data_IF_952773200082
#
_entry.id   IF_952773200082
#
_cell.length_a   1.000
_cell.length_b   1.000
_cell.length_c   1.000
_cell.angle_alpha   90.00
_cell.angle_beta   90.00
_cell.angle_gamma   90.00
#
_symmetry.space_group_name_H-M   'P 1'
#
loop_
_entity.id
_entity.type
_entity.pdbx_description
1 polymer ?
#
# COMPACT_ATOMS: atom_id res chain seq x y z
N UNK A 1 -8.21 -5.98 -6.97
CA UNK A 1 -8.27 -6.58 -8.05
C UNK A 1 -9.43 -7.48 -8.45
N UNK A 2 -10.10 -7.64 -7.07
CA UNK A 2 -11.94 -8.51 -7.46
C UNK A 2 -12.14 -7.42 -8.37
N UNK A 3 -12.83 -6.22 -8.16
CA UNK A 3 -13.87 -5.32 -8.74
C UNK A 3 -13.11 -5.24 -10.12
N UNK A 4 -11.76 -5.13 -10.49
CA UNK A 4 -11.41 -5.36 -12.11
C UNK A 4 -11.03 -6.36 -13.07
N UNK A 5 -11.41 -7.26 -12.18
CA UNK A 5 -11.62 -8.45 -12.83
C UNK A 5 -12.86 -9.22 -12.77
N UNK A 6 -14.31 -8.56 -12.98
CA UNK A 6 -15.42 -9.13 -12.81
C UNK A 6 -16.05 -9.52 -11.60
N UNK A 7 -15.05 -9.40 -10.41
CA UNK A 7 -15.75 -9.55 -8.77
C UNK A 7 -16.72 -8.35 -8.54
N UNK A 8 -17.12 -8.97 -6.88
CA UNK A 8 -17.63 -8.00 -5.75
C UNK A 8 -16.91 -7.99 -4.49
N UNK A 9 -16.57 -6.92 -4.16
CA UNK A 9 -16.29 -6.58 -2.69
C UNK A 9 -17.75 -6.48 -2.28
N UNK A 10 -17.59 -7.37 -1.28
CA UNK A 10 -18.94 -7.77 -0.02
C UNK A 10 -18.17 -6.42 1.02
N UNK A 11 -17.23 -6.85 1.89
CA UNK A 11 -17.04 -6.51 3.16
C UNK A 11 -15.54 -5.94 2.66
N UNK A 12 -15.38 -5.16 3.66
CA UNK A 12 -13.70 -4.46 4.15
C UNK A 12 -13.77 -3.95 5.61
N UNK A 13 -13.17 -5.36 6.86
CA UNK A 13 -12.84 -4.60 7.81
C UNK A 13 -11.82 -4.69 8.48
N UNK A 14 -11.40 -3.74 8.89
CA UNK A 14 -10.60 -3.18 9.72
C UNK A 14 -10.11 -3.43 11.16
N UNK A 15 -9.71 -4.15 11.65
CA UNK A 15 -9.47 -4.46 13.13
C UNK A 15 -8.53 -3.52 13.99
N UNK A 16 -8.55 -3.28 15.14
CA UNK A 16 -7.65 -2.30 15.93
C UNK A 16 -6.62 -2.69 16.33
N UNK A 17 -6.27 -4.32 16.15
CA UNK A 17 -4.97 -4.69 16.38
C UNK A 17 -4.39 -4.50 14.93
N UNK A 18 -4.25 -3.70 14.24
CA UNK A 18 -4.11 -3.58 13.13
C UNK A 18 -4.17 -4.84 11.56
N UNK A 19 -5.17 -5.23 12.21
CA UNK A 19 -5.40 -6.65 11.17
C UNK A 19 -6.70 -6.31 10.67
N UNK A 20 -6.76 -6.93 8.95
CA UNK A 20 -8.47 -6.69 8.65
C UNK A 20 -8.33 -8.12 7.45
N UNK A 21 -10.02 -7.97 7.03
CA UNK A 21 -9.56 -8.04 5.68
C UNK A 21 -10.76 -7.96 4.63
N UNK A 22 -10.83 -8.31 3.35
CA UNK A 22 -11.34 -8.47 2.53
C UNK A 22 -12.04 -9.73 2.01
N UNK A 23 -13.53 -9.44 1.98
CA UNK A 23 -14.53 -10.27 1.52
C UNK A 23 -15.18 -10.34 -0.08
N UNK A 24 -14.58 -10.86 -0.54
CA UNK A 24 -14.98 -10.64 -2.02
C UNK A 24 -15.12 -11.97 -2.96
N UNK A 25 -16.16 -11.88 -3.66
CA UNK A 25 -16.86 -13.26 -4.58
C UNK A 25 -16.61 -12.68 -5.97
N UNK A 26 -16.41 -14.06 -7.10
CA UNK A 26 -16.32 -13.98 -8.40
C UNK A 26 -14.84 -12.78 -8.21
N UNK A 27 -14.06 -12.55 -9.59
CA UNK A 27 -12.82 -12.12 -10.19
C UNK A 27 -11.98 -13.48 -10.55
N UNK A 28 -10.74 -12.79 -10.64
CA UNK A 28 -9.67 -13.67 -10.71
C UNK A 28 -9.06 -14.03 -9.16
N UNK A 29 -8.93 -15.07 -8.88
CA UNK A 29 -8.80 -15.14 -7.30
C UNK A 29 -7.23 -15.33 -7.04
N UNK A 30 -6.40 -15.88 -8.55
CA UNK A 30 -5.11 -15.52 -8.25
C UNK A 30 -4.45 -14.18 -8.23
N UNK A 31 -5.14 -13.66 -9.12
CA UNK A 31 -4.45 -11.97 -8.89
C UNK A 31 -4.97 -11.09 -7.70
N UNK A 32 -6.26 -11.59 -6.66
CA UNK A 32 -7.26 -11.08 -5.87
C UNK A 32 -5.91 -11.60 -4.79
N UNK A 33 -5.45 -12.24 -4.39
CA UNK A 33 -4.40 -13.11 -3.91
C UNK A 33 -3.43 -12.64 -3.57
N UNK A 34 -2.93 -12.15 -4.84
CA UNK A 34 -1.57 -11.95 -5.17
C UNK A 34 -1.39 -10.39 -4.75
N UNK A 35 -2.74 -9.87 -5.13
CA UNK A 35 -2.72 -8.27 -5.10
C UNK A 35 -3.05 -7.44 -3.72
N UNK A 36 -2.89 -8.59 -2.27
CA UNK A 36 -2.79 -7.88 -1.16
C UNK A 36 -1.63 -7.90 -0.64
N UNK A 37 -0.53 -8.42 -0.86
CA UNK A 37 1.04 -7.96 -0.58
C UNK A 37 1.90 -7.44 -1.77
N UNK A 38 1.72 -8.24 -2.90
CA UNK A 38 2.10 -7.11 -3.84
C UNK A 38 1.45 -6.14 -4.50
N UNK A 39 0.18 -5.38 -3.85
CA UNK A 39 -0.35 -4.84 -4.39
C UNK A 39 -0.25 -3.17 -3.87
N UNK A 40 -0.30 -3.85 -2.30
CA UNK A 40 -0.02 -2.55 -0.86
C UNK A 40 1.88 -1.57 -1.30
N UNK A 41 2.59 -3.32 -1.89
CA UNK A 41 4.52 -2.38 -2.27
C UNK A 41 4.41 -1.58 -3.18
N UNK A 42 3.53 -2.24 -4.43
CA UNK A 42 3.24 -1.49 -5.43
C UNK A 42 2.75 -0.10 -5.34
N UNK A 43 1.72 0.27 -4.51
CA UNK A 43 1.62 1.62 -3.65
C UNK A 43 2.13 2.02 -3.15
N UNK A 44 3.19 1.32 -2.21
CA UNK A 44 4.44 1.96 -1.66
C UNK A 44 5.44 2.87 -2.14
N UNK A 45 5.61 1.67 -3.09
CA UNK A 45 6.82 2.51 -4.09
C UNK A 45 6.26 3.39 -5.13
N UNK A 46 4.90 3.58 -5.74
CA UNK A 46 4.56 4.75 -6.29
C UNK A 46 4.24 6.02 -5.62
N UNK A 47 3.91 5.97 -4.59
CA UNK A 47 3.50 7.12 -3.30
C UNK A 47 5.43 7.80 -2.99
N UNK A 48 6.43 6.82 -2.74
CA UNK A 48 7.31 7.10 -2.58
C UNK A 48 8.19 7.59 -3.58
N UNK A 49 8.04 7.26 -4.81
CA UNK A 49 8.45 8.23 -6.17
C UNK A 49 8.09 8.74 -6.75
N UNK A 50 6.74 9.03 -6.32
CA UNK A 50 6.04 10.89 -6.33
C UNK A 50 6.26 11.17 -5.67
N UNK A 51 6.76 11.33 -4.79
CA UNK A 51 6.99 12.39 -3.48
C UNK A 51 8.33 13.15 -3.08
N UNK A 52 9.69 11.86 -4.17
CA UNK A 52 10.90 12.12 -4.39
C UNK A 52 10.83 12.61 -5.65
N UNK A 53 10.13 12.63 -6.98
CA UNK A 53 10.55 13.12 -7.85
C UNK A 53 9.30 13.70 -8.55
N UNK A 54 8.36 14.49 -7.66
CA UNK A 54 7.52 15.49 -8.09
C UNK A 54 7.32 16.34 -7.17
N UNK A 55 7.37 17.72 -7.45
CA UNK A 55 6.68 18.89 -6.88
C UNK A 55 4.88 18.89 -6.44
N UNK A 56 4.25 18.38 -6.90
CA UNK A 56 3.09 17.90 -6.77
C UNK A 56 2.29 17.47 -5.42
N UNK A 57 3.23 17.80 -4.06
CA UNK A 57 2.98 16.63 -2.97
C UNK A 57 1.55 16.74 -2.44
N UNK A 58 1.61 18.31 -2.72
CA UNK A 58 0.11 18.86 -2.00
C UNK A 58 -1.14 18.10 -2.97
N UNK A 59 -1.28 17.95 -4.00
CA UNK A 59 -1.73 17.85 -4.99
C UNK A 59 -2.04 16.03 -4.71
N UNK A 60 -1.04 15.36 -4.52
CA UNK A 60 -0.92 13.72 -4.16
C UNK A 60 -1.51 13.39 -2.85
N UNK A 61 -1.08 14.46 -2.11
CA UNK A 61 -1.78 13.94 -0.65
C UNK A 61 -3.63 14.34 -0.49
N UNK A 62 -3.96 15.31 -0.95
CA UNK A 62 -5.25 15.55 -1.80
C UNK A 62 -6.19 14.14 -2.04
N UNK A 63 -5.27 13.93 -3.29
CA UNK A 63 -5.80 12.62 -3.88
C UNK A 63 -5.83 11.20 -3.58
N UNK A 64 -4.91 11.46 -2.64
CA UNK A 64 -4.56 10.02 -2.05
C UNK A 64 -5.92 10.50 -0.59
N UNK A 65 -6.11 10.92 -0.25
CA UNK A 65 -7.07 11.47 0.97
C UNK A 65 -8.53 11.17 0.20
N UNK A 66 -9.02 11.45 -0.65
CA UNK A 66 -9.58 11.59 -1.86
C UNK A 66 -10.21 9.65 -2.00
N UNK A 67 -9.05 9.23 -2.74
CA UNK A 67 -8.92 7.97 -2.57
C UNK A 67 -9.55 7.03 -1.52
N UNK A 68 -9.17 7.30 -0.18
CA UNK A 68 -9.17 6.51 1.08
C UNK A 68 -10.79 7.14 1.72
N UNK A 69 -11.22 8.19 1.27
CA UNK A 69 -12.50 8.80 1.18
C UNK A 69 -13.52 7.83 0.94
N UNK A 70 -13.37 8.00 -0.98
CA UNK A 70 -13.93 7.04 -1.73
C UNK A 70 -14.11 5.45 -1.29
N UNK A 71 -13.21 4.71 -0.95
CA UNK A 71 -12.96 3.23 -0.78
C UNK A 71 -13.42 3.17 1.03
N UNK A 72 -13.46 4.41 1.31
CA UNK A 72 -14.24 4.32 3.34
C UNK A 72 -15.80 4.38 2.86
N UNK A 73 -16.63 5.12 1.65
CA UNK A 73 -17.83 5.02 1.74
C UNK A 73 -17.96 4.21 1.03
N UNK A 74 -17.68 3.31 -0.19
CA UNK A 74 -18.08 2.71 -1.18
C UNK A 74 -17.68 0.83 -0.43
N UNK A 75 -16.90 0.39 0.50
CA UNK A 75 -16.68 -0.38 0.83
C UNK A 75 -16.51 -1.04 2.14
N UNK A 76 -16.21 0.14 3.02
CA UNK A 76 -16.42 0.09 4.37
C UNK A 76 -17.57 -0.05 5.26
N UNK A 77 -17.87 -1.28 6.00
CA UNK A 77 -19.40 -0.90 6.51
C UNK A 77 -18.59 -1.26 7.99
N UNK A 78 -17.93 -1.57 9.01
CA UNK A 78 -17.70 -1.53 10.13
C UNK A 78 -17.25 -0.05 10.43
N UNK A 79 -18.06 0.49 11.63
CA UNK A 79 -18.04 1.74 12.57
C UNK A 79 -16.72 1.91 12.69
N UNK A 80 -16.08 1.13 12.90
CA UNK A 80 -14.69 1.61 13.73
C UNK A 80 -13.26 2.04 12.00
N UNK A 81 -13.64 1.13 11.43
CA UNK A 81 -12.82 1.46 10.33
C UNK A 81 -13.46 2.34 9.68
N UNK A 82 -14.85 2.74 9.51
CA UNK A 82 -15.50 4.29 8.81
C UNK A 82 -15.31 5.54 9.46
N UNK A 83 -15.11 5.39 10.99
CA UNK A 83 -14.68 6.16 11.17
C UNK A 83 -12.79 6.58 10.97
N UNK A 84 -12.14 5.79 11.52
CA UNK A 84 -10.73 6.02 11.50
C UNK A 84 -10.20 6.44 9.80
N UNK A 85 -10.83 5.48 9.13
CA UNK A 85 -10.45 5.92 7.46
C UNK A 85 -10.95 7.28 7.20
N UNK A 86 -12.49 7.61 7.28
CA UNK A 86 -12.90 8.58 7.57
C UNK A 86 -11.97 9.61 7.68
N UNK A 87 -11.49 9.81 9.18
CA UNK A 87 -10.46 10.81 9.86
C UNK A 87 -9.32 11.11 9.23
N UNK A 88 -8.48 10.10 8.58
CA UNK A 88 -7.38 9.33 8.12
C UNK A 88 -8.01 10.55 6.81
N UNK A 89 -8.57 10.14 5.80
CA UNK A 89 -9.11 10.66 4.31
C UNK A 89 -9.23 12.41 4.55
N UNK A 90 -9.89 12.74 5.91
CA UNK A 90 -10.12 13.94 6.01
C UNK A 90 -8.74 14.69 6.29
N UNK A 91 -8.36 14.54 7.15
CA UNK A 91 -6.86 14.31 7.54
C UNK A 91 -5.89 14.86 6.40
N UNK A 92 -5.64 14.03 5.81
CA UNK A 92 -4.95 14.02 4.33
C UNK A 92 -5.34 15.27 3.23
N UNK A 93 -6.19 15.25 3.31
CA UNK A 93 -7.05 16.53 2.39
C UNK A 93 -6.50 17.66 3.20
N UNK A 94 -7.18 17.96 4.58
CA UNK A 94 -6.92 19.44 5.25
C UNK A 94 -5.15 19.73 4.77
N UNK A 95 -4.41 18.55 5.23
CA UNK A 95 -2.89 18.79 4.92
C UNK A 95 -2.56 19.02 3.80
N UNK A 96 -3.17 17.96 2.92
CA UNK A 96 -2.92 18.85 1.07
C UNK A 96 -2.79 20.64 1.12
N UNK A 97 -4.21 20.60 1.51
CA UNK A 97 -4.46 22.27 1.20
C UNK A 97 -3.74 23.26 2.26
N UNK A 98 -3.75 22.92 3.61
CA UNK A 98 -3.56 23.60 4.51
C UNK A 98 -1.82 23.93 4.98
N UNK A 99 -0.74 22.21 4.77
CA UNK A 99 0.14 22.40 5.35
C UNK A 99 0.92 22.89 4.40
N UNK A 100 2.19 23.26 4.59
CA UNK A 100 3.06 23.64 3.69
C UNK A 100 3.83 22.17 3.12
N UNK A 101 4.34 22.50 1.59
CA UNK A 101 4.44 21.62 0.87
C UNK A 101 5.78 20.42 1.05
N UNK A 102 6.87 20.93 2.21
CA UNK A 102 8.65 20.65 2.54
C UNK A 102 7.10 18.73 4.14
N UNK A 103 6.49 19.52 4.66
CA UNK A 103 5.57 18.98 5.24
C UNK A 103 4.69 17.61 4.54
N UNK A 104 4.23 17.91 3.02
CA UNK A 104 3.68 16.98 2.88
C UNK A 104 4.69 15.77 2.11
N UNK A 105 5.71 16.71 1.68
CA UNK A 105 6.44 15.58 0.83
C UNK A 105 7.58 14.37 2.17
N UNK A 106 7.72 15.25 3.29
CA UNK A 106 8.20 14.33 4.79
C UNK A 106 7.10 13.18 4.93
N UNK A 107 5.94 13.65 5.26
CA UNK A 107 4.57 12.68 5.50
C UNK A 107 4.60 11.22 4.04
N UNK A 108 4.33 11.87 2.83
CA UNK A 108 4.38 10.66 1.81
C UNK A 108 5.22 10.01 1.38
N UNK A 109 6.70 10.71 1.91
CA UNK A 109 8.42 9.84 1.82
C UNK A 109 7.86 8.98 3.16
N UNK A 110 7.45 8.84 4.26
CA UNK A 110 7.17 8.13 5.27
C UNK A 110 5.98 7.02 4.91
N UNK A 111 4.89 7.43 4.52
CA UNK A 111 4.02 6.60 4.22
C UNK A 111 4.38 5.75 3.17
N UNK A 112 5.26 5.97 2.25
CA UNK A 112 5.34 5.42 0.88
C UNK A 112 6.78 4.17 1.49
N UNK A 113 7.36 4.75 2.26
CA UNK A 113 8.86 3.99 2.64
C UNK A 113 8.38 2.92 3.88
N UNK A 114 7.39 3.17 4.68
CA UNK A 114 7.04 2.21 5.70
C UNK A 114 6.33 1.32 5.06
N UNK A 115 4.97 1.24 3.84
CA UNK A 115 4.46 0.47 3.00
C UNK A 115 5.19 -0.68 2.32
N UNK A 116 6.24 0.09 1.55
CA UNK A 116 7.06 -0.91 0.68
C UNK A 116 8.37 -1.60 1.98
N UNK A 117 8.19 -1.09 2.87
CA UNK A 117 9.60 -1.58 4.33
C UNK A 117 8.81 -2.93 4.66
N UNK A 118 7.45 -2.86 4.71
CA UNK A 118 7.16 -3.53 5.81
C UNK A 118 6.33 -4.63 4.76
N UNK A 119 6.26 -4.88 3.87
CA UNK A 119 5.80 -6.20 3.30
C UNK A 119 6.56 -7.13 2.86
N UNK A 120 7.83 -6.92 2.87
CA UNK A 120 8.88 -8.37 3.25
C UNK A 120 8.74 -8.56 4.86
N UNK A 121 8.38 -7.97 5.48
CA UNK A 121 8.06 -8.56 7.06
C UNK A 121 6.93 -9.35 6.66
N UNK A 122 6.03 -8.69 6.72
CA UNK A 122 4.36 -9.68 6.38
C UNK A 122 4.19 -10.19 5.58
N UNK A 123 5.05 -10.77 4.71
CA UNK A 123 5.16 -11.67 4.05
C UNK A 123 5.67 -12.80 5.05
N UNK A 124 7.11 -12.86 5.21
CA UNK A 124 7.81 -13.39 5.95
C UNK A 124 7.05 -14.04 7.24
N UNK A 125 6.51 -13.38 7.84
CA UNK A 125 5.52 -13.47 9.16
C UNK A 125 4.64 -14.13 8.88
N UNK A 126 3.95 -14.22 8.02
CA UNK A 126 2.69 -14.83 7.44
C UNK A 126 2.93 -16.35 6.25
N UNK A 127 3.75 -16.23 5.78
CA UNK A 127 3.92 -17.06 4.96
C UNK A 127 4.96 -18.62 5.43
N UNK A 128 5.84 -17.75 5.96
CA UNK A 128 7.29 -18.60 6.14
C UNK A 128 7.26 -18.88 7.87
N UNK A 129 7.08 -17.50 8.73
CA UNK A 129 7.15 -18.28 10.28
C UNK A 129 5.79 -18.51 10.68
N UNK A 130 4.33 -18.16 10.20
CA UNK A 130 2.86 -18.64 10.17
C UNK A 130 2.60 -19.63 8.89
N UNK A 131 3.44 -20.02 8.44
CA UNK A 131 2.59 -20.66 7.50
C UNK A 131 1.50 -21.23 7.05
N UNK A 132 1.11 -22.20 8.47
CA UNK A 132 0.33 -23.01 8.77
C UNK A 132 -1.37 -22.22 9.18
N UNK A 133 -1.39 -20.51 9.37
CA UNK A 133 -2.54 -19.85 9.72
C UNK A 133 -2.83 -19.58 7.81
N UNK A 134 -3.93 -19.31 8.17
CA UNK A 134 -4.95 -18.96 6.56
C UNK A 134 -4.32 -17.10 6.50
N UNK A 135 -3.55 -17.48 5.34
CA UNK A 135 -2.99 -16.17 4.67
C UNK A 135 -3.38 -16.26 3.58
N UNK A 136 -3.31 -14.68 2.53
CA UNK A 136 -3.23 -15.10 0.96
C UNK A 136 -2.71 -16.15 0.42
N UNK A 137 -1.13 -16.67 1.00
CA UNK A 137 -0.17 -17.94 0.18
C UNK A 137 -0.74 -19.00 0.63
N UNK A 138 -1.55 -19.03 2.19
CA UNK A 138 -2.03 -20.06 2.11
C UNK A 138 -3.30 -20.88 1.37
N UNK A 139 -4.43 -19.74 1.13
CA UNK A 139 -5.19 -19.90 0.30
C UNK A 139 -4.85 -19.85 -1.14
N UNK A 140 -3.95 -19.65 -1.84
CA UNK A 140 -3.17 -19.88 -3.05
C UNK A 140 -2.90 -20.82 -3.35
N UNK A 141 -2.32 -21.59 -2.26
CA UNK A 141 -1.53 -23.08 -1.75
C UNK A 141 -2.65 -23.93 -2.14
N UNK A 142 -3.40 -23.54 -1.46
CA UNK A 142 -5.34 -24.45 -1.03
C UNK A 142 -5.63 -24.57 -2.36
N UNK A 143 -5.97 -23.73 -3.36
CA UNK A 143 -6.29 -23.27 -4.40
C UNK A 143 -6.03 -23.66 -5.71
N UNK A 144 -4.10 -23.86 -5.59
CA UNK A 144 -3.99 -23.60 -7.02
C UNK A 144 -2.74 -24.44 -7.11
N UNK A 145 -2.16 -25.36 -5.62
CA UNK A 145 -1.09 -26.22 -5.47
C UNK A 145 -0.29 -25.19 -4.80
N UNK A 146 0.87 -26.63 -4.50
CA UNK A 146 2.38 -26.05 -3.93
C UNK A 146 2.00 -25.65 -2.28
N UNK A 147 3.07 -25.16 -1.87
CA UNK A 147 3.40 -25.04 -0.41
C UNK A 147 2.84 -23.35 -0.10
N UNK A 148 2.28 -22.51 1.26
CA UNK A 148 2.16 -21.44 1.51
C UNK A 148 4.06 -20.80 1.31
N UNK A 149 4.93 -21.96 2.11
CA UNK A 149 6.04 -20.95 1.69
C UNK A 149 7.09 -21.22 0.43
N UNK A 150 6.39 -21.92 -0.40
CA UNK A 150 6.79 -21.65 -1.83
C UNK A 150 6.43 -20.43 -2.62
N UNK A 151 5.07 -20.06 -2.45
CA UNK A 151 4.39 -18.85 -2.66
C UNK A 151 4.82 -17.89 -1.83
N UNK A 152 5.29 -17.65 -0.89
CA UNK A 152 5.50 -16.58 0.23
C UNK A 152 7.23 -15.87 -0.18
N UNK A 153 7.84 -17.51 -0.79
CA UNK A 153 9.29 -17.28 -0.99
C UNK A 153 9.45 -16.46 -2.57
N UNK A 154 7.76 -16.84 -3.07
CA UNK A 154 8.53 -15.93 -4.76
C UNK A 154 8.28 -14.31 -4.24
N UNK A 155 6.59 -13.95 -3.23
CA UNK A 155 6.76 -12.73 -2.99
C UNK A 155 7.42 -11.79 -2.39
N UNK A 156 8.14 -12.72 -1.43
CA UNK A 156 9.42 -12.41 -0.58
C UNK A 156 10.85 -11.76 -1.76
N UNK A 157 11.15 -13.03 -2.45
CA UNK A 157 12.31 -12.46 -3.70
C UNK A 157 11.78 -11.23 -4.38
N UNK A 158 10.24 -11.15 -4.84
CA UNK A 158 9.95 -9.95 -5.71
C UNK A 158 9.88 -8.89 -4.95
N UNK A 159 9.63 -8.75 -3.63
CA UNK A 159 9.63 -7.41 -2.51
C UNK A 159 11.13 -6.89 -2.40
N UNK A 160 11.65 -7.90 -1.81
CA UNK A 160 12.35 -7.50 -1.43
C UNK A 160 14.11 -6.91 -3.52
N UNK A 161 13.28 -7.77 -4.36
CA UNK A 161 13.98 -6.91 -5.35
C UNK A 161 13.85 -5.74 -5.85
N UNK A 162 11.95 -5.31 -5.92
CA UNK A 162 11.70 -3.81 -6.06
C UNK A 162 12.20 -2.98 -5.00
N UNK A 163 12.26 -3.14 -3.66
CA UNK A 163 12.93 -2.43 -2.80
C UNK A 163 13.94 -2.01 -2.49
N UNK A 164 14.84 -2.99 -3.66
CA UNK A 164 16.29 -2.60 -3.27
C UNK A 164 16.65 -1.31 -5.05
N UNK A 165 15.92 -2.16 -6.12
CA UNK A 165 15.33 -1.15 -7.21
C UNK A 165 14.84 -0.13 -6.77
N UNK A 166 14.34 0.69 -6.62
CA UNK A 166 13.16 1.68 -6.15
C UNK A 166 14.11 2.44 -5.44
N UNK A 167 14.90 2.06 -4.50
CA UNK A 167 15.79 2.79 -3.31
C UNK A 167 17.16 2.78 -4.46
N UNK A 168 17.98 2.24 -4.88
CA UNK A 168 18.90 2.52 -5.81
C UNK A 168 18.60 3.89 -7.15
N UNK A 169 17.32 3.37 -7.21
CA UNK A 169 16.41 4.55 -8.29
C UNK A 169 16.75 5.65 -7.73
N UNK A 170 16.36 5.76 -6.25
CA UNK A 170 16.80 7.19 -5.37
C UNK A 170 17.70 7.61 -5.43
N UNK A 171 18.47 6.84 -4.74
CA UNK A 171 19.70 7.16 -4.71
C UNK A 171 20.35 7.96 -5.94
N UNK A 172 20.29 7.39 -6.93
CA UNK A 172 20.92 7.81 -7.69
C UNK A 172 20.64 8.76 -8.54
N UNK A 173 19.57 9.29 -8.72
CA UNK A 173 18.65 10.71 -9.04
C UNK A 173 18.50 11.27 -7.84
N UNK A 174 18.80 12.77 -7.43
CA UNK A 174 18.21 13.12 -6.41
C UNK A 174 17.45 13.98 -6.43
N UNK A 175 15.86 14.32 -5.33
CA UNK A 175 14.80 14.71 -5.61
C UNK A 175 15.21 16.02 -6.23
N UNK A 176 13.59 16.02 -6.80
CA UNK A 176 13.92 17.33 -7.97
C UNK A 176 13.96 18.49 -6.61
N UNK A 177 13.35 18.70 -5.83
CA UNK A 177 13.44 19.81 -4.47
C UNK A 177 14.89 20.40 -4.19
N UNK A 178 15.44 19.36 -4.22
CA UNK A 178 16.76 19.84 -3.52
C UNK A 178 17.72 20.47 -4.54
N UNK A 179 17.82 20.19 -6.12
CA UNK A 179 18.22 21.27 -7.26
C UNK A 179 17.45 22.36 -7.21
N UNK A 180 16.12 22.84 -6.71
CA UNK A 180 15.87 24.14 -6.33
C UNK A 180 16.00 24.95 -5.74
N UNK A 181 16.20 24.04 -4.45
CA UNK A 181 16.81 25.00 -3.19
C UNK A 181 18.64 25.72 -3.67
N UNK A 182 19.05 24.54 -4.56
CA UNK A 182 20.80 25.23 -4.62
C UNK A 182 21.18 26.02 -5.58
N UNK A 183 19.93 27.17 -6.19
CA UNK A 183 20.02 28.18 -7.49
C UNK A 183 19.77 29.52 -6.64
N UNK A 184 19.47 29.40 -5.74
CA UNK A 184 18.79 30.85 -4.97
C UNK A 184 20.24 31.09 -3.71
N UNK A 185 21.30 30.94 -4.43
CA UNK A 185 22.60 31.61 -3.42
C UNK A 185 23.99 32.30 -3.85
#
# INVERSE_FOLDING_TARGET
MAVATGGQVIELVVNVMQGGHVLSIGGNRFLTLTAGYLGSLLWGVVIYLLAVRTKYDKAIMCCLGLVVLAITVMFVRDLFALVFSGIVGVSMIVMGVKAPVQVNDIILRVIGMTSMLYVPLDIYSDTIERSSLRSDAFMLAEEFGGATVFWGSIWLCISVVILVVTLRVSLKFPPVKAVTDGESG
#
